data_IF_402162793761
#
_entry.id   IF_402162793761
#
_cell.length_a   1.000
_cell.length_b   1.000
_cell.length_c   1.000
_cell.angle_alpha   90.00
_cell.angle_beta   90.00
_cell.angle_gamma   90.00
#
_symmetry.space_group_name_H-M   'P 1'
#
loop_
_entity.id
_entity.type
_entity.pdbx_description
1 polymer ?
#
# COMPACT_ATOMS: atom_id res chain seq x y z
N UNK A 1 16.42 -16.59 -17.27
CA UNK A 1 15.06 -16.48 -17.91
C UNK A 1 14.25 -15.98 -16.27
N UNK A 2 13.94 -14.90 -15.95
CA UNK A 2 13.28 -14.13 -14.73
C UNK A 2 11.94 -15.22 -14.02
N UNK A 3 12.37 -15.72 -12.75
CA UNK A 3 11.10 -15.66 -11.91
C UNK A 3 10.89 -14.74 -10.67
N UNK A 4 10.79 -13.46 -10.78
CA UNK A 4 10.64 -12.93 -9.37
C UNK A 4 9.62 -13.36 -8.70
N UNK A 5 9.91 -14.24 -7.97
CA UNK A 5 8.67 -14.84 -6.91
C UNK A 5 9.06 -13.86 -5.63
N UNK A 6 8.30 -12.36 -5.89
CA UNK A 6 7.73 -11.19 -4.85
C UNK A 6 6.80 -11.92 -4.14
N UNK A 7 6.91 -12.83 -3.36
CA UNK A 7 6.02 -13.52 -1.74
C UNK A 7 5.28 -12.57 -1.57
N UNK A 8 4.02 -12.69 -1.78
CA UNK A 8 2.56 -12.33 -1.31
C UNK A 8 2.48 -12.23 -0.07
N UNK A 9 3.38 -13.24 0.62
CA UNK A 9 2.61 -13.70 1.97
C UNK A 9 3.09 -12.89 3.51
N UNK A 10 3.31 -11.21 3.19
CA UNK A 10 3.38 -10.53 4.25
C UNK A 10 2.33 -9.35 4.70
N UNK A 11 1.16 -9.07 3.52
CA UNK A 11 0.63 -8.09 3.25
C UNK A 11 -0.48 -7.67 4.82
N UNK A 12 -0.92 -8.48 5.39
CA UNK A 12 -2.05 -8.14 6.35
C UNK A 12 -1.18 -7.40 6.89
N UNK A 13 -0.35 -7.61 7.87
CA UNK A 13 0.24 -6.65 8.69
C UNK A 13 0.16 -5.40 9.01
N UNK A 14 0.93 -5.12 7.65
CA UNK A 14 1.64 -3.85 7.29
C UNK A 14 0.33 -2.67 6.59
N UNK A 15 -1.10 -3.50 6.83
CA UNK A 15 -2.29 -2.84 6.53
C UNK A 15 -2.75 -1.98 8.24
N UNK A 16 -2.52 -2.71 9.52
CA UNK A 16 -2.94 -2.12 10.58
C UNK A 16 -2.30 -1.14 11.27
N UNK A 17 -1.00 -0.69 10.45
CA UNK A 17 -0.16 0.80 10.75
C UNK A 17 -0.60 1.60 10.10
N UNK A 18 -1.38 1.23 8.74
CA UNK A 18 -0.94 2.32 8.35
C UNK A 18 -1.74 3.80 8.65
N UNK A 19 -3.14 3.54 9.27
CA UNK A 19 -3.87 5.17 10.26
C UNK A 19 -2.37 5.45 11.57
N UNK A 20 -1.58 4.63 12.00
CA UNK A 20 -0.32 4.80 12.92
C UNK A 20 0.17 5.77 12.05
N UNK A 21 0.63 5.80 11.00
CA UNK A 21 1.50 6.28 10.13
C UNK A 21 0.98 7.69 9.77
N UNK A 22 -0.23 7.38 8.96
CA UNK A 22 -0.83 8.89 8.56
C UNK A 22 -1.13 9.84 10.06
N UNK A 23 -1.44 9.45 10.92
CA UNK A 23 -1.29 10.47 12.13
C UNK A 23 -0.37 10.52 12.25
N UNK A 24 1.20 10.02 12.27
CA UNK A 24 2.29 10.59 13.01
C UNK A 24 3.11 11.42 11.48
N UNK A 25 2.60 11.02 10.51
CA UNK A 25 3.32 12.09 9.86
C UNK A 25 2.35 13.29 9.47
N UNK A 26 1.40 13.66 10.16
CA UNK A 26 0.43 14.72 10.48
C UNK A 26 0.92 15.30 11.18
N UNK A 27 1.47 14.52 12.70
CA UNK A 27 2.28 15.41 13.64
C UNK A 27 3.26 16.13 13.40
N UNK A 28 4.32 15.28 12.61
CA UNK A 28 5.62 16.08 12.06
C UNK A 28 4.90 17.34 11.17
N UNK A 29 3.85 17.20 10.19
CA UNK A 29 3.54 18.07 9.21
C UNK A 29 3.24 19.42 10.29
N UNK A 30 2.45 19.35 10.63
CA UNK A 30 1.79 20.21 12.14
C UNK A 30 2.92 20.89 12.68
N UNK A 31 4.39 20.46 13.30
CA UNK A 31 5.33 20.86 14.18
C UNK A 31 6.62 21.50 13.11
N UNK A 32 5.86 21.88 11.35
CA UNK A 32 7.20 21.94 10.81
C UNK A 32 8.42 21.10 10.18
N UNK A 33 8.04 19.68 10.86
CA UNK A 33 9.33 18.44 10.54
C UNK A 33 8.82 17.72 9.41
N UNK A 34 7.92 18.20 8.62
CA UNK A 34 7.94 17.61 7.81
C UNK A 34 9.15 17.56 6.24
N UNK A 35 10.17 18.04 6.60
CA UNK A 35 11.40 17.60 6.13
C UNK A 35 12.31 16.49 6.64
N UNK A 36 12.04 16.01 7.88
CA UNK A 36 12.69 15.49 8.66
C UNK A 36 13.07 13.97 7.79
N UNK A 37 14.01 13.25 7.63
CA UNK A 37 14.10 11.60 7.30
C UNK A 37 13.10 11.27 7.68
N UNK A 38 12.41 10.94 8.57
CA UNK A 38 11.48 10.39 9.45
C UNK A 38 10.24 10.61 8.33
N UNK A 39 9.59 11.68 8.40
CA UNK A 39 9.03 12.13 7.72
C UNK A 39 9.06 12.08 6.31
N UNK A 40 10.03 12.00 5.54
CA UNK A 40 10.38 11.65 4.20
C UNK A 40 9.79 9.81 3.99
N UNK A 41 10.39 9.05 5.14
CA UNK A 41 10.41 7.47 5.25
C UNK A 41 9.03 7.38 4.98
N UNK A 42 8.22 7.82 5.67
CA UNK A 42 6.61 8.02 6.27
C UNK A 42 6.19 7.89 4.94
N UNK A 43 6.06 9.01 3.87
CA UNK A 43 5.12 9.24 2.69
C UNK A 43 6.00 8.08 1.58
N UNK A 44 7.13 8.16 1.79
CA UNK A 44 7.21 6.66 0.82
C UNK A 44 6.61 5.44 0.84
N UNK A 45 7.01 5.28 2.03
CA UNK A 45 5.99 3.86 2.83
C UNK A 45 4.10 4.41 2.74
N UNK A 46 3.77 5.21 2.57
CA UNK A 46 2.67 4.95 2.52
C UNK A 46 2.11 5.16 1.18
N UNK A 47 3.10 6.02 0.24
CA UNK A 47 2.80 5.81 -1.26
C UNK A 47 3.27 4.50 -1.99
N UNK A 48 3.79 3.42 -1.51
CA UNK A 48 4.18 2.21 -1.61
C UNK A 48 2.86 1.65 -1.05
N UNK A 49 2.40 1.53 -0.14
CA UNK A 49 1.10 0.69 0.11
C UNK A 49 -0.13 1.13 -0.70
N UNK A 50 -0.21 2.54 -0.78
CA UNK A 50 -1.09 3.10 -1.85
C UNK A 50 -0.88 2.43 -3.33
N UNK A 51 0.09 2.41 -4.22
CA UNK A 51 0.58 1.79 -5.21
C UNK A 51 0.61 0.37 -5.01
N UNK A 52 0.62 -0.29 -3.68
CA UNK A 52 0.28 -1.45 -3.92
C UNK A 52 -1.10 -2.57 -3.86
N UNK A 53 -2.09 -1.38 -3.06
CA UNK A 53 -3.51 -1.41 -2.61
C UNK A 53 -4.26 -1.45 -4.39
N UNK A 54 -3.60 -0.27 -5.16
CA UNK A 54 -4.40 -0.15 -6.51
C UNK A 54 -3.54 -1.29 -7.74
N UNK A 55 -2.61 -1.79 -7.17
CA UNK A 55 -2.73 -2.55 -7.96
C UNK A 55 -2.81 -4.10 -7.83
N UNK A 56 -3.32 -4.53 -6.43
CA UNK A 56 -4.44 -5.57 -5.87
C UNK A 56 -5.48 -5.36 -6.95
N UNK A 57 -5.92 -4.16 -6.51
CA UNK A 57 -7.58 -4.21 -7.07
C UNK A 57 -7.11 -4.62 -8.88
N UNK A 58 -6.36 -4.08 -9.31
CA UNK A 58 -6.40 -3.97 -10.94
C UNK A 58 -6.48 -6.07 -11.40
N UNK A 59 -6.13 -6.82 -10.65
CA UNK A 59 -6.30 -8.38 -10.75
C UNK A 59 -7.63 -8.78 -9.84
N UNK A 60 -8.61 -8.53 -9.28
CA UNK A 60 -9.47 -8.81 -8.60
C UNK A 60 -10.92 -8.74 -9.77
N UNK A 61 -10.67 -7.97 -10.63
CA UNK A 61 -11.60 -7.42 -11.52
C UNK A 61 -12.31 -8.16 -12.88
N UNK A 62 -11.09 -9.22 -12.84
CA UNK A 62 -11.17 -10.21 -13.82
C UNK A 62 -12.16 -11.64 -13.52
N UNK A 63 -12.92 -11.81 -12.26
CA UNK A 63 -13.59 -12.29 -11.93
C UNK A 63 -14.51 -12.10 -11.80
N UNK A 64 -15.75 -12.12 -12.74
CA UNK A 64 -17.06 -12.41 -12.99
C UNK A 64 -18.03 -12.41 -14.58
N UNK A 65 -17.34 -12.70 -15.68
CA UNK A 65 -18.07 -13.30 -16.71
C UNK A 65 -18.35 -14.87 -16.49
N UNK A 66 -18.62 -16.10 -15.60
CA UNK A 66 -19.39 -16.67 -15.91
C UNK A 66 -20.80 -16.44 -16.39
N UNK A 67 -20.61 -16.12 -17.64
CA UNK A 67 -22.71 -16.46 -17.99
C UNK A 67 -23.16 -18.03 -18.74
N UNK A 68 -23.43 -18.29 -17.57
CA UNK A 68 -23.63 -19.50 -17.81
C UNK A 68 -24.83 -20.19 -19.72
N UNK A 69 -24.60 -21.09 -20.07
CA UNK A 69 -25.58 -22.06 -20.83
C UNK A 69 -26.73 -21.01 -21.63
N UNK A 70 -26.70 -21.61 -22.54
CA UNK A 70 -27.54 -22.88 -23.65
C UNK A 70 -26.94 -23.14 -24.91
#
# INVERSE_FOLDING_TARGET
MTDSQDQCDGRPVIMVYVPIFREKLAKLERRGDGHTPEAVRLRRTLARIDLGLTKSRSCDDRQIRLTAAE
#
